data_IF_973273044157
#
_entry.id   IF_973273044157
#
_cell.length_a   1.000
_cell.length_b   1.000
_cell.length_c   1.000
_cell.angle_alpha   90.00
_cell.angle_beta   90.00
_cell.angle_gamma   90.00
#
_symmetry.space_group_name_H-M   'P 1'
#
loop_
_entity.id
_entity.type
_entity.pdbx_description
1 polymer ?
#
# COMPACT_ATOMS: atom_id res chain seq x y z
N UNK A 1 -4.21 -21.28 29.35
CA UNK A 1 -5.44 -20.65 28.36
C UNK A 1 -4.58 -20.59 27.04
N UNK A 2 -5.11 -20.95 26.37
CA UNK A 2 -4.06 -20.89 24.35
C UNK A 2 -5.10 -19.78 24.43
N UNK A 3 -4.45 -18.54 23.67
CA UNK A 3 -4.99 -17.76 23.05
C UNK A 3 -5.56 -17.93 21.32
N UNK A 4 -6.32 -18.34 21.06
CA UNK A 4 -6.77 -18.85 19.69
C UNK A 4 -6.50 -17.57 18.33
N UNK A 5 -5.42 -18.12 17.90
CA UNK A 5 -4.72 -17.09 16.55
C UNK A 5 -5.23 -16.86 15.67
N UNK A 6 -6.10 -16.19 15.38
CA UNK A 6 -7.33 -15.24 14.91
C UNK A 6 -6.16 -15.38 13.49
N UNK A 7 -7.52 -16.46 12.99
CA UNK A 7 -6.94 -16.26 11.21
C UNK A 7 -5.82 -15.66 10.64
N UNK A 8 -5.51 -16.97 9.79
CA UNK A 8 -4.14 -16.95 9.35
C UNK A 8 -4.74 -17.08 7.70
N UNK A 9 -4.86 -15.38 7.24
CA UNK A 9 -4.97 -15.01 6.05
C UNK A 9 -3.15 -15.11 5.23
N UNK A 10 -3.34 -15.73 4.48
CA UNK A 10 -2.37 -16.67 3.63
C UNK A 10 -1.53 -14.91 3.39
N UNK A 11 -0.08 -15.25 3.81
CA UNK A 11 0.87 -14.61 2.98
C UNK A 11 0.89 -14.82 1.54
N UNK A 12 0.18 -13.75 0.62
CA UNK A 12 0.20 -14.19 -0.66
C UNK A 12 1.81 -13.30 -1.18
N UNK A 13 2.40 -13.91 -2.07
CA UNK A 13 3.32 -13.53 -2.75
C UNK A 13 2.72 -12.90 -4.31
N UNK A 14 3.43 -11.64 -3.87
CA UNK A 14 3.02 -11.03 -4.74
C UNK A 14 4.66 -10.41 -6.02
N UNK A 15 4.53 -10.86 -6.82
CA UNK A 15 5.46 -11.16 -7.86
C UNK A 15 5.29 -10.00 -8.68
N UNK A 16 6.80 -10.07 -9.18
CA UNK A 16 7.22 -8.78 -10.40
C UNK A 16 6.17 -8.83 -11.44
N UNK A 17 5.44 -8.00 -12.19
CA UNK A 17 5.29 -7.37 -13.34
C UNK A 17 6.00 -7.01 -14.33
N UNK A 18 5.62 -6.92 -15.44
CA UNK A 18 6.60 -6.05 -16.22
C UNK A 18 6.16 -4.36 -16.15
N UNK A 19 7.15 -3.37 -15.70
CA UNK A 19 6.46 -2.26 -15.42
C UNK A 19 5.39 -1.56 -16.36
N UNK A 20 5.72 -1.82 -17.75
CA UNK A 20 4.60 -1.88 -19.25
C UNK A 20 3.23 -2.52 -18.52
N UNK A 21 3.09 -3.54 -18.09
CA UNK A 21 1.64 -3.86 -17.90
C UNK A 21 0.92 -2.94 -16.99
N UNK A 22 1.24 -1.98 -15.61
CA UNK A 22 0.51 -1.46 -15.07
C UNK A 22 0.29 -0.18 -15.43
N UNK A 23 -1.44 -0.12 -16.28
CA UNK A 23 -1.71 1.65 -16.40
C UNK A 23 -1.96 2.45 -15.35
N UNK A 24 -1.15 3.16 -15.06
CA UNK A 24 -1.71 4.25 -14.66
C UNK A 24 -1.66 5.64 -15.32
N UNK A 25 -1.71 5.79 -16.59
CA UNK A 25 -2.06 6.92 -17.61
C UNK A 25 -3.02 7.90 -17.09
N UNK A 26 -4.40 6.98 -16.71
CA UNK A 26 -5.66 7.56 -16.63
C UNK A 26 -5.60 7.90 -15.03
N UNK A 27 -4.92 7.45 -14.04
CA UNK A 27 -4.88 7.74 -13.01
C UNK A 27 -4.38 9.11 -12.30
N UNK A 28 -4.71 9.34 -10.96
CA UNK A 28 -4.03 10.38 -10.32
C UNK A 28 -3.06 10.10 -9.49
N UNK A 29 -1.79 10.44 -9.31
CA UNK A 29 -1.05 10.09 -8.46
C UNK A 29 -0.96 11.13 -7.13
N UNK A 30 -1.25 10.58 -6.11
CA UNK A 30 -1.82 10.88 -4.72
C UNK A 30 -0.14 11.40 -4.00
N UNK A 31 0.33 10.16 -4.17
CA UNK A 31 1.99 10.27 -3.43
C UNK A 31 3.04 9.56 -3.46
N UNK A 32 3.92 9.95 -3.24
CA UNK A 32 5.35 8.70 -3.73
C UNK A 32 6.30 8.93 -2.48
N UNK A 33 7.30 7.71 -2.82
CA UNK A 33 8.52 7.97 -1.93
C UNK A 33 9.46 7.06 -2.56
N UNK A 34 10.53 7.51 -2.39
CA UNK A 34 11.55 6.93 -3.04
C UNK A 34 12.79 6.05 -2.18
N UNK A 35 13.04 4.83 -2.29
CA UNK A 35 14.17 3.92 -1.19
C UNK A 35 14.59 2.91 -2.19
N UNK A 36 15.81 2.28 -1.80
CA UNK A 36 16.23 1.26 -2.30
C UNK A 36 15.68 -0.06 -0.97
N UNK A 37 14.83 -0.63 -1.10
CA UNK A 37 13.81 -1.83 -0.72
C UNK A 37 14.62 -3.22 -0.93
N UNK A 38 15.29 -3.69 -1.56
CA UNK A 38 15.90 -4.94 -2.01
C UNK A 38 17.78 -4.36 -1.76
N UNK A 39 17.93 -3.65 -1.53
CA UNK A 39 19.93 -3.52 -1.34
C UNK A 39 20.42 -3.39 -2.54
N UNK A 40 19.89 -3.64 -3.58
CA UNK A 40 20.90 -3.47 -4.81
C UNK A 40 21.80 -1.91 -5.44
N UNK A 41 21.59 -1.13 -4.25
CA UNK A 41 21.65 0.18 -4.62
C UNK A 41 21.10 1.22 -5.51
N UNK A 42 20.21 0.78 -6.30
CA UNK A 42 19.35 1.12 -7.23
C UNK A 42 17.95 2.36 -5.82
N UNK A 43 17.16 2.95 -6.56
CA UNK A 43 16.09 3.83 -5.68
C UNK A 43 14.84 3.26 -6.27
N UNK A 44 13.99 2.75 -5.61
CA UNK A 44 12.84 1.91 -6.33
C UNK A 44 11.87 2.65 -6.15
N UNK A 45 10.72 2.82 -6.65
CA UNK A 45 9.99 4.25 -6.51
C UNK A 45 8.27 3.38 -5.83
N UNK A 46 7.98 4.02 -4.53
CA UNK A 46 6.85 3.98 -4.23
C UNK A 46 5.72 4.68 -4.47
N UNK A 47 4.75 4.64 -5.03
CA UNK A 47 3.56 5.49 -6.01
C UNK A 47 1.90 5.39 -5.60
N UNK A 48 1.17 6.26 -4.89
CA UNK A 48 -0.36 5.73 -4.41
C UNK A 48 -0.61 6.42 -5.38
N UNK A 49 -1.69 5.92 -6.31
CA UNK A 49 -2.81 6.15 -7.23
C UNK A 49 -4.00 6.41 -6.83
N UNK A 50 -4.85 7.23 -7.18
CA UNK A 50 -6.07 6.90 -7.23
C UNK A 50 -6.86 7.30 -9.11
N UNK A 51 -7.86 6.66 -9.35
CA UNK A 51 -8.68 6.99 -10.66
C UNK A 51 -9.10 8.22 -10.27
N UNK A 52 -9.76 8.48 -9.25
CA UNK A 52 -10.53 9.91 -9.35
C UNK A 52 -9.35 11.18 -9.55
N UNK A 53 -9.95 12.27 -10.04
CA UNK A 53 -9.78 12.79 -11.44
C UNK A 53 -9.16 14.27 -10.14
N UNK A 54 -8.43 15.33 -10.57
CA UNK A 54 -8.25 16.66 -10.19
C UNK A 54 -9.15 17.51 -11.08
N UNK A 55 -9.64 18.44 -10.26
CA UNK A 55 -10.23 19.90 -10.80
C UNK A 55 -9.64 20.37 -11.49
N UNK A 56 -10.20 22.05 -12.03
CA UNK A 56 -9.31 22.56 -12.46
C UNK A 56 -8.70 23.89 -11.27
N UNK A 57 -9.05 23.40 -9.85
CA UNK A 57 -8.36 24.29 -8.68
C UNK A 57 -7.29 23.43 -8.41
N UNK A 58 -7.36 21.77 -8.76
CA UNK A 58 -5.98 21.06 -8.54
C UNK A 58 -6.74 19.98 -7.13
N UNK A 59 -7.72 20.02 -6.89
CA UNK A 59 -8.30 19.57 -5.40
C UNK A 59 -8.70 18.08 -6.21
N UNK A 60 -8.87 17.13 -5.71
CA UNK A 60 -8.93 15.86 -6.14
C UNK A 60 -10.94 15.59 -6.09
N UNK A 61 -11.60 15.68 -7.69
CA UNK A 61 -12.88 15.18 -7.20
C UNK A 61 -13.22 13.97 -6.91
N UNK A 62 -13.54 13.46 -5.43
CA UNK A 62 -13.76 12.31 -5.28
C UNK A 62 -15.44 12.02 -5.41
N UNK A 63 -15.53 10.56 -5.57
CA UNK A 63 -16.66 10.02 -5.71
C UNK A 63 -16.99 8.80 -4.37
N UNK A 64 -18.26 8.48 -4.91
CA UNK A 64 -18.40 7.65 -3.94
C UNK A 64 -17.74 6.21 -3.45
N UNK A 65 -17.24 5.78 -4.68
CA UNK A 65 -15.79 4.99 -4.90
C UNK A 65 -14.69 5.08 -5.94
N UNK A 66 -13.83 4.76 -6.09
CA UNK A 66 -13.14 4.49 -7.00
C UNK A 66 -11.73 3.30 -7.00
N UNK A 67 -11.01 3.32 -7.95
CA UNK A 67 -10.01 2.00 -7.67
C UNK A 67 -8.69 2.76 -7.19
N UNK A 68 -8.24 2.42 -6.14
CA UNK A 68 -6.57 2.63 -5.96
C UNK A 68 -5.70 1.58 -6.01
N UNK A 69 -4.48 1.98 -6.41
CA UNK A 69 -3.08 1.66 -6.89
C UNK A 69 -2.24 1.75 -5.97
N UNK A 70 -1.96 1.11 -5.19
CA UNK A 70 -0.37 1.16 -4.75
C UNK A 70 0.85 0.14 -5.26
N UNK A 71 1.89 0.93 -5.68
CA UNK A 71 2.79 0.13 -6.17
C UNK A 71 4.34 0.42 -6.02
N UNK A 72 4.97 -0.48 -6.34
CA UNK A 72 6.69 0.11 -5.89
C UNK A 72 6.83 -0.58 -7.59
N UNK A 73 8.05 0.11 -8.45
CA UNK A 73 8.14 0.48 -9.31
C UNK A 73 10.21 0.01 -8.82
N UNK A 74 10.52 -0.53 -9.97
CA UNK A 74 11.70 -1.15 -10.02
C UNK A 74 12.49 -1.54 -11.41
N UNK A 75 12.81 -0.96 -11.66
CA UNK A 75 13.44 -0.55 -13.36
C UNK A 75 12.38 -1.30 -13.91
N UNK A 76 12.69 -2.10 -14.81
CA UNK A 76 11.57 -2.56 -15.73
C UNK A 76 10.25 -3.98 -14.98
N UNK A 77 10.48 -3.72 -13.90
CA UNK A 77 9.36 -4.48 -13.11
C UNK A 77 8.39 -3.60 -12.10
N UNK A 78 7.54 -4.30 -11.56
CA UNK A 78 6.48 -3.39 -10.88
C UNK A 78 6.26 -4.64 -10.24
N UNK A 79 5.61 -4.57 -8.85
CA UNK A 79 4.81 -4.98 -7.85
C UNK A 79 3.50 -4.15 -7.21
N UNK A 80 2.24 -4.43 -7.79
CA UNK A 80 1.16 -3.76 -7.38
C UNK A 80 0.51 -3.99 -6.21
N UNK A 81 1.48 -3.56 -5.06
CA UNK A 81 0.91 -4.09 -3.64
C UNK A 81 -0.60 -3.83 -3.27
N UNK A 82 -1.16 -2.93 -3.89
CA UNK A 82 -2.44 -3.17 -3.58
C UNK A 82 -2.93 -2.40 -5.01
N UNK A 83 -4.34 -3.44 -5.80
CA UNK A 83 -4.98 -2.69 -6.64
C UNK A 83 -6.52 -3.27 -5.92
N UNK A 84 -7.34 -2.10 -5.79
CA UNK A 84 -8.52 -2.12 -5.37
C UNK A 84 -9.55 -1.09 -5.56
N UNK A 85 -10.64 -1.91 -5.89
CA UNK A 85 -11.98 -0.32 -5.61
C UNK A 85 -12.19 -0.75 -4.10
N UNK A 86 -12.24 0.87 -3.97
CA UNK A 86 -12.43 1.19 -2.42
C UNK A 86 -13.72 2.31 -2.50
N UNK A 87 -14.37 1.82 -1.87
CA UNK A 87 -16.07 2.71 -1.91
C UNK A 87 -15.79 3.31 -0.15
N UNK A 88 -16.11 4.83 -0.34
CA UNK A 88 -16.27 5.74 1.22
C UNK A 88 -14.92 5.58 1.91
N UNK A 89 -14.06 6.00 1.25
CA UNK A 89 -12.87 5.79 2.02
C UNK A 89 -11.31 6.23 1.13
N UNK A 90 -10.49 6.10 1.98
CA UNK A 90 -9.41 6.72 1.63
C UNK A 90 -7.81 5.52 1.66
N UNK A 91 -7.27 5.47 1.05
CA UNK A 91 -6.09 4.74 1.24
C UNK A 91 -4.94 5.69 1.58
N UNK A 92 -3.88 5.05 2.48
CA UNK A 92 -2.53 6.04 2.63
C UNK A 92 -1.43 4.66 2.37
N UNK A 93 -0.54 4.81 2.68
CA UNK A 93 1.07 4.38 2.78
C UNK A 93 1.93 4.35 3.87
N UNK A 94 2.23 4.14 4.57
CA UNK A 94 3.71 4.52 5.25
C UNK A 94 4.83 3.41 4.83
N UNK A 95 6.18 4.17 4.84
CA UNK A 95 7.18 3.26 4.92
C UNK A 95 8.19 3.13 6.53
N UNK A 96 8.75 2.07 6.23
CA UNK A 96 9.81 1.90 7.57
C UNK A 96 11.04 1.30 7.94
N UNK A 97 11.99 1.59 8.42
CA UNK A 97 12.97 0.97 8.16
C UNK A 97 13.35 0.40 9.46
N UNK A 98 13.65 -1.00 10.00
CA UNK A 98 14.11 -1.60 10.80
C UNK A 98 15.19 -0.60 11.45
N UNK A 99 14.94 0.12 12.82
CA UNK A 99 15.65 0.48 13.85
C UNK A 99 15.86 -0.28 15.36
N UNK A 100 17.10 -0.27 15.76
CA UNK A 100 18.27 0.27 16.21
C UNK A 100 19.75 -0.32 16.62
N UNK A 101 20.83 0.41 15.99
CA UNK A 101 22.13 -0.32 16.76
C UNK A 101 22.69 -1.16 15.74
N UNK A 102 21.79 -1.91 14.42
CA UNK A 102 23.00 -2.20 13.03
C UNK A 102 22.77 -1.70 11.86
N UNK A 103 23.16 -1.14 11.26
CA UNK A 103 23.10 -0.55 10.10
C UNK A 103 22.92 -1.73 8.73
N UNK A 104 22.20 -2.09 8.89
CA UNK A 104 21.20 -3.07 7.40
C UNK A 104 20.25 -1.77 7.53
N UNK A 105 20.45 -1.36 6.09
CA UNK A 105 19.47 -0.34 5.60
C UNK A 105 18.07 -0.92 4.97
N UNK A 106 18.01 -1.59 5.43
CA UNK A 106 16.47 -2.32 5.09
C UNK A 106 15.56 -1.76 5.63
N UNK A 107 14.88 -1.03 4.36
CA UNK A 107 13.56 -0.57 4.61
C UNK A 107 12.71 -2.48 4.75
N UNK A 108 11.92 -2.29 6.02
CA UNK A 108 11.55 -3.76 6.32
C UNK A 108 9.76 -3.93 5.67
N UNK A 109 9.53 -2.54 5.85
CA UNK A 109 7.88 -2.57 5.64
C UNK A 109 7.19 -1.93 5.07
N UNK A 110 6.63 -1.98 3.58
CA UNK A 110 5.88 -1.14 2.85
C UNK A 110 3.88 -1.47 3.94
N UNK A 111 3.57 -0.71 4.80
CA UNK A 111 2.21 -0.28 5.14
C UNK A 111 1.09 0.07 4.10
N UNK A 112 0.03 -0.32 3.88
CA UNK A 112 -1.28 0.01 3.04
C UNK A 112 -1.63 0.26 4.33
N UNK A 113 -2.73 1.55 3.99
CA UNK A 113 -3.98 1.97 5.12
C UNK A 113 -4.77 2.00 4.53
N UNK A 114 -6.14 1.28 4.90
CA UNK A 114 -7.33 1.33 4.17
C UNK A 114 -8.25 1.88 5.73
N UNK A 115 -9.19 3.09 5.05
CA UNK A 115 -10.08 3.33 6.12
C UNK A 115 -11.42 3.58 5.13
N UNK A 116 -12.40 3.05 5.40
CA UNK A 116 -13.46 3.06 5.31
C UNK A 116 -14.32 3.28 6.59
N UNK A 117 -15.67 3.78 6.07
CA UNK A 117 -16.45 4.30 7.17
C UNK A 117 -16.57 3.35 8.44
N UNK A 118 -16.57 1.85 7.71
CA UNK A 118 -17.18 0.53 8.35
C UNK A 118 -16.03 -0.32 8.88
N UNK A 119 -14.63 0.08 7.97
CA UNK A 119 -13.71 -0.97 8.04
C UNK A 119 -12.18 -0.38 8.34
N UNK A 120 -11.57 -0.23 9.01
CA UNK A 120 -9.88 0.18 9.23
C UNK A 120 -9.06 -0.96 9.20
N UNK A 121 -8.10 -1.12 8.19
CA UNK A 121 -7.27 -2.37 7.87
C UNK A 121 -5.73 -1.57 7.71
N UNK A 122 -4.78 -2.58 7.88
CA UNK A 122 -3.94 -2.29 7.78
C UNK A 122 -2.67 -3.55 7.44
N UNK A 123 -2.53 -3.90 5.95
CA UNK A 123 -1.79 -4.81 5.52
C UNK A 123 -0.16 -4.35 5.02
N UNK A 124 0.29 -5.23 6.01
CA UNK A 124 2.15 -4.98 5.94
C UNK A 124 2.77 -5.59 3.98
N UNK A 125 4.01 -5.13 3.79
CA UNK A 125 3.98 -5.98 2.80
C UNK A 125 5.56 -5.66 2.81
N UNK A 126 6.50 -6.61 2.75
CA UNK A 126 7.68 -7.05 2.88
C UNK A 126 8.31 -7.38 1.64
N UNK A 127 9.31 -6.84 1.46
CA UNK A 127 10.15 -8.12 0.01
C UNK A 127 11.19 -9.43 0.46
N UNK A 128 10.23 -10.36 -0.17
CA UNK A 128 11.17 -11.45 0.41
C UNK A 128 11.89 -12.03 -0.90
N UNK A 129 13.62 -11.58 -0.59
CA UNK A 129 14.72 -11.96 -1.57
C UNK A 129 14.73 -12.87 -2.33
N UNK A 130 14.43 -14.38 -1.57
CA UNK A 130 14.80 -15.51 -1.73
C UNK A 130 13.41 -15.92 -2.96
N UNK A 131 12.48 -15.08 -2.91
CA UNK A 131 11.05 -15.17 -3.56
C UNK A 131 10.98 -14.52 -4.47
N UNK A 132 12.10 -13.43 -4.47
CA UNK A 132 11.87 -12.19 -5.93
C UNK A 132 10.40 -11.18 -6.23
N UNK A 133 9.63 -11.63 -5.00
CA UNK A 133 8.65 -10.66 -4.59
C UNK A 133 7.72 -10.10 -3.12
N UNK A 134 7.53 -9.22 -3.00
CA UNK A 134 6.50 -9.03 -1.95
C UNK A 134 5.37 -9.87 -1.07
N UNK A 135 5.64 -10.04 0.09
CA UNK A 135 4.76 -10.81 0.89
C UNK A 135 3.80 -9.91 1.69
N UNK A 136 2.56 -10.42 1.68
CA UNK A 136 1.55 -8.99 2.43
C UNK A 136 0.69 -10.06 3.12
N UNK A 137 0.42 -9.25 4.50
CA UNK A 137 -0.15 -9.95 5.53
C UNK A 137 -1.16 -8.61 6.46
N UNK A 138 -2.27 -8.70 6.46
CA UNK A 138 -2.88 -7.95 7.24
C UNK A 138 -2.54 -8.45 8.74
N UNK A 139 -2.20 -7.08 9.12
CA UNK A 139 -1.70 -7.06 10.27
C UNK A 139 -3.05 -6.26 11.57
N UNK A 140 -3.34 -5.86 11.00
CA UNK A 140 -4.90 -5.32 11.55
C UNK A 140 -6.33 -5.33 10.58
N UNK A 141 -7.07 -5.98 11.09
CA UNK A 141 -8.53 -5.54 10.68
C UNK A 141 -9.25 -5.09 12.14
N UNK A 142 -9.95 -3.95 11.74
CA UNK A 142 -11.07 -3.96 12.65
C UNK A 142 -12.17 -4.94 12.68
N UNK A 143 -12.91 -4.63 13.96
CA UNK A 143 -14.61 -5.51 13.48
C UNK A 143 -15.42 -4.47 12.43
N UNK A 144 -16.60 -4.98 11.55
CA UNK A 144 -17.26 -4.08 11.05
C UNK A 144 -17.95 -3.54 12.09
N UNK A 145 -17.94 -2.01 11.87
CA UNK A 145 -18.00 -1.41 13.17
C UNK A 145 -18.02 0.19 12.74
N UNK A 146 -19.43 0.93 12.75
CA UNK A 146 -19.19 2.47 12.18
C UNK A 146 -18.28 3.18 13.03
N UNK A 147 -17.10 3.66 12.25
CA UNK A 147 -16.21 4.80 12.85
C UNK A 147 -17.38 5.93 13.32
N UNK A 148 -17.61 6.57 14.35
CA UNK A 148 -17.97 7.56 15.06
C UNK A 148 -17.12 8.91 14.46
N UNK A 149 -15.87 8.80 14.72
CA UNK A 149 -15.06 10.08 14.12
C UNK A 149 -13.76 9.07 13.65
N UNK A 150 -12.85 10.11 13.04
CA UNK A 150 -11.61 9.64 12.29
C UNK A 150 -10.97 10.66 12.24
N UNK A 151 -9.28 11.27 12.44
CA UNK A 151 -8.73 12.19 12.18
C UNK A 151 -8.18 12.38 10.73
N UNK A 152 -8.22 10.78 10.37
CA UNK A 152 -7.81 10.35 8.90
C UNK A 152 -8.42 11.25 8.16
N UNK A 153 -8.18 12.35 7.38
CA UNK A 153 -8.40 13.38 6.30
C UNK A 153 -9.53 12.45 5.42
N UNK A 154 -10.84 12.61 5.37
CA UNK A 154 -11.96 12.64 4.91
C UNK A 154 -11.60 13.24 3.16
N UNK A 155 -12.08 12.74 2.44
CA UNK A 155 -11.71 13.32 0.91
C UNK A 155 -12.76 13.44 0.36
#
# INVERSE_FOLDING_TARGET
MLLQLGNKVENSLIEAVPSESIDTKSMTKLDKFSCDYDLDNNEEKIELYTAARRNEKGEIGWNDGQNWLLVVWDGQKAYPLLSEYVQLGSVYFTVSKNGIEDASKEISHINAIINIGTKFSVTTYSFNKDKGGFVGGIVYNSKDTNFVHTSIPDY
#
